data_IF_893706968863
#
_entry.id   IF_893706968863
#
_cell.length_a   1.000
_cell.length_b   1.000
_cell.length_c   1.000
_cell.angle_alpha   90.00
_cell.angle_beta   90.00
_cell.angle_gamma   90.00
#
_symmetry.space_group_name_H-M   'P 1'
#
loop_
_entity.id
_entity.type
_entity.pdbx_description
1 polymer ?
#
# COMPACT_ATOMS: atom_id res chain seq x y z
N UNK A 1 -4.65 2.64 40.19
CA UNK A 1 -3.70 1.08 40.03
C UNK A 1 -3.71 0.18 41.26
N UNK A 2 -3.24 0.43 42.35
CA UNK A 2 -3.32 0.13 43.60
C UNK A 2 -4.14 -0.94 43.98
N UNK A 3 -5.38 0.26 44.32
CA UNK A 3 -6.72 -0.41 45.07
C UNK A 3 -6.97 -1.31 44.41
N UNK A 4 -6.41 -1.50 42.80
CA UNK A 4 -7.26 -2.22 41.80
C UNK A 4 -6.26 -3.53 41.47
N UNK A 5 -5.11 -3.91 42.44
CA UNK A 5 -3.70 -4.66 42.10
C UNK A 5 -3.01 -4.19 41.03
N UNK A 6 -3.03 -3.30 39.96
CA UNK A 6 -2.60 -2.88 39.28
C UNK A 6 -0.76 -1.91 39.45
N UNK A 7 0.35 -2.03 39.09
CA UNK A 7 1.32 -1.32 39.08
C UNK A 7 1.13 0.43 39.16
N UNK A 8 1.64 1.06 40.09
CA UNK A 8 1.44 2.66 40.02
C UNK A 8 1.35 3.10 39.20
N UNK A 9 2.71 2.89 38.22
CA UNK A 9 3.36 3.73 37.01
C UNK A 9 2.69 2.44 35.58
N UNK A 10 1.87 1.95 35.91
CA UNK A 10 1.46 0.92 34.43
C UNK A 10 0.88 2.10 33.42
N UNK A 11 1.97 0.96 32.33
CA UNK A 11 1.44 2.36 30.99
C UNK A 11 0.48 1.28 30.22
N UNK A 12 0.21 0.45 29.82
CA UNK A 12 -0.64 -0.31 29.31
C UNK A 12 0.31 -0.36 28.05
N UNK A 13 -0.76 -0.79 26.63
CA UNK A 13 0.08 -0.87 25.30
C UNK A 13 0.40 -2.12 25.13
N UNK A 14 -0.09 -3.40 25.94
CA UNK A 14 -0.21 -4.35 25.49
C UNK A 14 -1.51 -5.40 25.42
N UNK A 15 -1.44 -6.84 24.75
CA UNK A 15 -2.29 -7.19 25.23
C UNK A 15 -2.08 -8.55 25.88
N UNK A 16 -2.90 -9.11 26.89
CA UNK A 16 -2.69 -10.70 28.32
C UNK A 16 -3.15 -11.15 27.05
N UNK A 17 -2.85 -12.26 26.69
CA UNK A 17 -2.87 -14.10 25.74
C UNK A 17 -2.61 -15.25 26.52
N UNK A 18 -3.64 -15.78 27.58
CA UNK A 18 -3.44 -16.98 28.18
C UNK A 18 -2.15 -16.54 29.91
N UNK A 19 -2.26 -15.37 30.23
CA UNK A 19 -1.71 -15.20 31.06
C UNK A 19 0.35 -14.40 30.43
N UNK A 20 0.00 -14.19 29.51
CA UNK A 20 1.37 -13.71 28.81
C UNK A 20 0.83 -12.17 28.56
N UNK A 21 1.22 -11.83 28.34
CA UNK A 21 2.02 -10.26 28.33
C UNK A 21 2.49 -9.86 26.00
N UNK A 22 1.87 -9.49 25.44
CA UNK A 22 2.54 -9.53 24.08
C UNK A 22 1.95 -8.16 23.70
N UNK A 23 2.72 -7.24 22.96
CA UNK A 23 2.86 -6.35 22.36
C UNK A 23 2.84 -6.65 20.72
N UNK A 24 1.59 -5.62 19.84
CA UNK A 24 2.32 -5.64 18.56
C UNK A 24 3.63 -4.32 17.96
N UNK A 25 3.97 -4.77 17.65
CA UNK A 25 5.36 -3.98 16.95
C UNK A 25 4.88 -3.17 16.31
N UNK A 26 5.12 -2.21 16.63
CA UNK A 26 5.31 -1.15 14.87
C UNK A 26 6.01 -1.15 14.26
N UNK A 27 5.06 -0.85 12.53
CA UNK A 27 5.73 -1.01 11.93
C UNK A 27 5.97 0.01 10.82
N UNK A 28 6.75 0.44 10.10
CA UNK A 28 7.37 1.50 9.11
C UNK A 28 6.57 1.13 7.74
N UNK A 29 5.66 2.01 7.50
CA UNK A 29 5.28 2.11 6.22
C UNK A 29 5.65 3.38 5.08
N UNK A 30 5.39 3.04 3.81
CA UNK A 30 4.76 3.43 2.93
C UNK A 30 3.99 5.28 3.54
N UNK A 31 4.60 6.14 2.93
CA UNK A 31 3.73 7.25 3.56
C UNK A 31 2.35 8.11 2.81
N UNK A 32 1.17 7.36 3.97
CA UNK A 32 -0.43 7.37 3.54
C UNK A 32 -0.80 8.34 2.34
N UNK A 33 -1.08 8.24 1.17
CA UNK A 33 -2.19 9.29 0.25
C UNK A 33 -1.06 10.22 -0.26
N UNK A 34 0.39 9.50 -0.70
CA UNK A 34 1.70 10.60 -1.14
C UNK A 34 1.65 9.42 -2.18
N UNK A 35 1.69 10.30 -3.57
CA UNK A 35 2.23 9.21 -4.48
C UNK A 35 3.84 9.60 -4.48
N UNK A 36 4.44 8.26 -4.81
CA UNK A 36 6.20 8.13 -4.75
C UNK A 36 6.64 7.79 -5.91
N UNK A 37 7.82 8.30 -6.41
CA UNK A 37 8.40 8.13 -7.86
C UNK A 37 9.43 7.14 -7.65
N UNK A 38 9.48 6.09 -8.04
CA UNK A 38 10.26 5.11 -7.77
C UNK A 38 11.70 4.19 -9.03
N UNK A 39 12.62 4.38 -8.95
CA UNK A 39 13.26 3.83 -10.07
C UNK A 39 14.00 2.51 -9.49
N UNK A 40 13.84 1.44 -9.65
CA UNK A 40 13.94 -0.46 -9.24
C UNK A 40 14.10 -1.08 -10.23
N UNK A 41 15.55 -1.19 -10.25
CA UNK A 41 16.00 -2.51 -11.55
C UNK A 41 15.09 -3.76 -11.23
N UNK A 42 14.39 -4.47 -10.18
CA UNK A 42 13.62 -5.17 -9.61
C UNK A 42 12.09 -5.00 -10.26
N UNK A 43 11.77 -4.10 -11.04
CA UNK A 43 10.37 -3.58 -12.09
C UNK A 43 10.76 -4.53 -13.39
N UNK A 44 12.07 -4.16 -13.92
CA UNK A 44 12.32 -5.25 -15.38
C UNK A 44 12.22 -6.52 -14.98
N UNK A 45 12.38 -7.23 -14.38
CA UNK A 45 12.16 -8.86 -14.10
C UNK A 45 10.64 -9.04 -13.77
N UNK A 46 9.63 -8.34 -13.85
CA UNK A 46 8.07 -8.51 -13.99
C UNK A 46 7.74 -9.00 -15.51
N UNK A 47 8.82 -8.79 -16.51
CA UNK A 47 8.40 -9.57 -17.70
C UNK A 47 8.98 -8.24 -19.02
N UNK A 48 8.56 -8.85 -20.09
CA UNK A 48 9.70 -8.15 -21.32
C UNK A 48 8.85 -6.58 -21.64
N UNK A 49 9.46 -5.31 -21.88
CA UNK A 49 9.11 -4.36 -22.08
C UNK A 49 9.04 -3.58 -20.67
N UNK A 50 8.95 -3.77 -19.17
CA UNK A 50 8.96 -3.26 -18.30
C UNK A 50 10.04 -2.55 -17.85
N UNK A 51 9.88 -1.49 -17.36
CA UNK A 51 11.06 -0.32 -16.88
C UNK A 51 11.67 -0.09 -15.71
N UNK A 52 12.38 -0.05 -15.04
CA UNK A 52 12.27 0.67 -13.72
C UNK A 52 11.42 1.35 -12.91
N UNK A 53 11.08 2.40 -13.95
CA UNK A 53 9.99 3.56 -13.87
C UNK A 53 8.87 3.06 -13.07
N UNK A 54 8.59 3.22 -11.91
CA UNK A 54 7.16 3.31 -11.28
C UNK A 54 6.49 4.69 -10.29
N UNK A 55 5.59 4.87 -10.65
CA UNK A 55 4.64 5.56 -9.42
C UNK A 55 3.86 4.83 -8.98
N UNK A 56 4.32 4.62 -7.19
CA UNK A 56 3.30 3.77 -5.74
C UNK A 56 3.11 4.56 -5.24
N UNK A 57 1.51 4.40 -4.84
CA UNK A 57 0.92 5.48 -4.16
C UNK A 57 0.27 4.44 -3.16
N UNK A 58 0.16 4.50 -1.68
CA UNK A 58 -0.61 3.73 -0.31
C UNK A 58 -1.46 4.45 -0.54
N UNK A 59 -2.72 4.28 -0.80
CA UNK A 59 -4.49 4.37 -0.45
C UNK A 59 -5.09 4.04 0.47
N UNK A 60 -4.94 5.08 1.44
CA UNK A 60 -5.68 4.71 2.80
C UNK A 60 -6.91 5.42 3.11
N UNK A 61 -7.86 4.09 3.54
CA UNK A 61 -9.82 4.76 3.67
C UNK A 61 -9.26 4.81 5.50
N UNK A 62 -10.84 5.77 5.64
CA UNK A 62 -10.63 5.88 7.03
C UNK A 62 -11.15 4.89 8.05
N UNK A 63 -11.33 3.89 7.79
CA UNK A 63 -11.33 2.60 8.23
C UNK A 63 -9.45 2.18 8.22
N UNK A 64 -8.79 2.60 8.25
CA UNK A 64 -7.71 2.45 7.85
C UNK A 64 -7.09 1.17 7.00
N UNK A 65 -7.90 0.88 6.35
CA UNK A 65 -8.04 -0.08 5.03
C UNK A 65 -6.81 0.31 4.30
N UNK A 66 -5.94 -0.14 3.95
CA UNK A 66 -4.73 -0.01 2.56
C UNK A 66 -4.99 -0.27 1.50
N UNK A 67 -4.72 0.15 0.88
CA UNK A 67 -4.34 -0.35 -0.49
C UNK A 67 -2.98 0.47 -1.35
N UNK A 68 -2.25 -0.68 -2.02
CA UNK A 68 -0.97 0.53 -2.77
C UNK A 68 -1.44 -0.17 -4.33
N UNK A 69 -1.46 1.44 -5.24
CA UNK A 69 -1.38 1.19 -6.14
C UNK A 69 -0.31 1.77 -6.47
N UNK A 70 0.21 0.88 -8.11
CA UNK A 70 1.98 1.17 -8.89
C UNK A 70 1.55 1.20 -10.05
N UNK A 71 1.74 2.13 -11.06
CA UNK A 71 1.69 2.73 -12.48
C UNK A 71 3.08 2.30 -12.54
N UNK A 72 3.39 1.28 -13.56
CA UNK A 72 3.92 0.83 -14.27
C UNK A 72 4.43 1.65 -15.83
N UNK A 73 5.57 2.19 -15.95
CA UNK A 73 6.32 2.90 -17.27
C UNK A 73 6.85 1.58 -18.12
N UNK A 74 6.27 1.18 -19.03
CA UNK A 74 6.52 0.56 -20.47
C UNK A 74 7.19 0.92 -21.19
N UNK A 75 8.34 0.39 -22.05
CA UNK A 75 9.45 0.55 -22.84
C UNK A 75 8.83 1.28 -24.16
N UNK A 76 7.37 0.83 -24.41
CA UNK A 76 6.38 0.85 -25.59
C UNK A 76 5.99 1.99 -25.21
N UNK A 77 6.16 3.18 -24.21
CA UNK A 77 5.16 4.44 -23.50
C UNK A 77 3.93 3.47 -23.01
N UNK A 78 3.37 2.79 -23.13
CA UNK A 78 2.00 2.77 -22.22
C UNK A 78 2.46 2.46 -20.80
N UNK A 79 1.22 3.02 -20.16
CA UNK A 79 1.47 2.68 -18.50
C UNK A 79 0.42 1.94 -17.94
N UNK A 80 0.80 1.30 -17.51
CA UNK A 80 -0.14 -0.03 -16.31
C UNK A 80 -0.28 0.14 -15.05
N UNK A 81 -1.65 0.07 -14.49
CA UNK A 81 -1.86 0.09 -13.02
C UNK A 81 -1.80 -1.08 -12.77
N UNK A 82 -0.73 -1.56 -11.75
CA UNK A 82 -0.87 -2.54 -10.76
C UNK A 82 -2.06 -2.66 -9.25
N UNK A 83 -3.06 -3.67 -9.41
CA UNK A 83 -3.42 -3.99 -8.63
C UNK A 83 -3.21 -5.01 -7.99
N UNK A 84 -3.62 -5.19 -6.25
CA UNK A 84 -3.46 -6.62 -5.50
C UNK A 84 -5.15 -6.71 -5.13
N UNK A 85 -5.60 -7.87 -5.15
CA UNK A 85 -6.52 -7.91 -5.11
C UNK A 85 -6.41 -9.93 -4.59
N UNK A 86 -7.02 -10.18 -3.27
CA UNK A 86 -7.24 -11.45 -3.26
C UNK A 86 -5.95 -12.29 -3.31
N UNK A 87 -4.68 -11.51 -3.07
CA UNK A 87 -3.15 -12.03 -3.47
C UNK A 87 -3.05 -12.48 -5.04
N UNK A 88 -4.07 -12.06 -5.66
CA UNK A 88 -3.63 -12.03 -7.45
C UNK A 88 -3.62 -10.29 -7.65
N UNK A 89 -2.36 -10.67 -8.51
CA UNK A 89 -2.33 -9.16 -9.28
C UNK A 89 -2.74 -9.08 -10.77
N UNK A 90 -3.45 -7.94 -10.70
CA UNK A 90 -4.11 -7.33 -12.04
C UNK A 90 -3.10 -6.05 -12.74
N UNK A 91 -3.59 -6.13 -14.24
CA UNK A 91 -2.52 -4.86 -14.57
C UNK A 91 -3.53 -4.53 -15.69
N UNK A 92 -4.41 -3.30 -15.25
CA UNK A 92 -4.99 -2.44 -16.36
C UNK A 92 -4.53 -0.88 -17.22
N UNK A 93 -4.45 -1.22 -18.58
CA UNK A 93 -4.32 0.43 -18.84
C UNK A 93 -4.56 1.61 -18.10
N UNK A 94 -3.91 2.29 -17.94
CA UNK A 94 -4.38 3.43 -16.90
C UNK A 94 -5.47 4.27 -17.57
N UNK A 95 -5.43 4.25 -19.10
CA UNK A 95 -6.37 5.37 -19.75
C UNK A 95 -8.01 4.63 -19.97
N UNK A 96 -8.41 2.96 -19.30
CA UNK A 96 -9.15 2.39 -19.46
C UNK A 96 -9.93 2.69 -18.01
N UNK A 97 -9.17 2.83 -17.22
CA UNK A 97 -9.83 3.30 -15.58
C UNK A 97 -10.34 4.54 -15.82
N UNK A 98 -9.27 5.81 -16.63
CA UNK A 98 -9.74 7.17 -16.43
C UNK A 98 -10.76 7.17 -16.67
N UNK A 99 -10.98 6.94 -18.13
CA UNK A 99 -12.44 6.69 -18.66
C UNK A 99 -13.74 5.97 -18.06
N UNK A 100 -13.17 5.22 -17.27
CA UNK A 100 -14.15 4.57 -16.55
C UNK A 100 -14.59 5.19 -15.03
N UNK A 101 -13.73 5.67 -14.50
CA UNK A 101 -14.23 6.81 -13.19
C UNK A 101 -15.25 8.07 -13.82
N UNK A 102 -15.16 8.30 -15.33
CA UNK A 102 -15.89 9.40 -15.07
C UNK A 102 -15.79 9.63 -16.95
N UNK A 103 -17.10 10.77 -17.38
CA UNK A 103 -17.06 10.80 -18.88
C UNK A 103 -15.72 12.16 -18.75
N UNK A 104 -14.82 11.61 -19.05
CA UNK A 104 -13.91 12.32 -19.59
C UNK A 104 -13.48 12.52 -21.53
N UNK A 105 -12.94 13.21 -21.87
CA UNK A 105 -12.15 13.41 -23.24
C UNK A 105 -11.20 13.03 -23.40
N UNK A 106 -10.89 12.76 -24.38
CA UNK A 106 -9.29 12.57 -24.49
C UNK A 106 -8.41 13.80 -24.71
N UNK A 107 -9.03 14.93 -24.98
CA UNK A 107 -8.59 16.45 -25.13
C UNK A 107 -8.63 16.77 -23.26
#
# INVERSE_FOLDING_TARGET
MIKLTEDSNEFGGYFIINGNEKMIRMLILQKRNYPVAFLRPSYTNRGPGYTEFAVQMRCVRDDFYAKTFTLHYISDGNVYLRILYKKQEFLCPIIILLKAIGNFSDR
#
